data_IF_918225891632
#
_entry.id   IF_918225891632
#
_cell.length_a   1.000
_cell.length_b   1.000
_cell.length_c   1.000
_cell.angle_alpha   90.00
_cell.angle_beta   90.00
_cell.angle_gamma   90.00
#
_symmetry.space_group_name_H-M   'P 1'
#
loop_
_entity.id
_entity.type
_entity.pdbx_description
1 polymer ?
#
# COMPACT_ATOMS: atom_id res chain seq x y z
N UNK A 1 -18.08 -2.62 -16.01
CA UNK A 1 -16.33 -1.34 -15.72
C UNK A 1 -16.52 -1.43 -14.32
N UNK A 2 -14.85 -1.25 -14.37
CA UNK A 2 -13.98 -1.72 -13.62
C UNK A 2 -14.05 -0.29 -12.55
N UNK A 3 -14.21 -0.25 -10.88
CA UNK A 3 -14.63 0.86 -10.29
C UNK A 3 -12.73 0.69 -10.23
N UNK A 4 -12.72 2.36 -9.49
CA UNK A 4 -11.82 2.58 -9.09
C UNK A 4 -10.89 1.64 -7.69
N UNK A 5 -11.78 1.79 -7.18
CA UNK A 5 -11.15 0.88 -5.68
C UNK A 5 -10.68 -0.64 -6.42
N UNK A 6 -11.37 -1.23 -7.10
CA UNK A 6 -11.23 -2.51 -7.63
C UNK A 6 -9.53 -2.51 -9.13
N UNK A 7 -9.43 -1.31 -9.30
CA UNK A 7 -8.42 -1.37 -9.78
C UNK A 7 -6.91 -0.93 -9.16
N UNK A 8 -7.38 -0.53 -7.82
CA UNK A 8 -6.27 -0.17 -6.95
C UNK A 8 -5.48 -1.34 -6.47
N UNK A 9 -6.78 -2.16 -6.20
CA UNK A 9 -7.13 -3.29 -5.41
C UNK A 9 -6.40 -4.58 -6.01
N UNK A 10 -6.37 -4.66 -7.08
CA UNK A 10 -5.80 -5.59 -8.63
C UNK A 10 -4.07 -5.14 -8.51
N UNK A 11 -4.10 -3.76 -8.43
CA UNK A 11 -2.26 -3.12 -8.81
C UNK A 11 -1.90 -3.46 -7.22
N UNK A 12 -2.46 -3.44 -6.32
CA UNK A 12 -1.74 -3.54 -4.62
C UNK A 12 -1.39 -5.27 -4.93
N UNK A 13 -2.47 -6.16 -5.22
CA UNK A 13 -2.63 -7.63 -4.89
C UNK A 13 -1.51 -8.01 -5.83
N UNK A 14 -1.31 -7.77 -7.01
CA UNK A 14 -0.19 -7.89 -8.22
C UNK A 14 1.01 -7.44 -7.72
N UNK A 15 1.28 -6.21 -6.75
CA UNK A 15 2.69 -6.03 -6.30
C UNK A 15 2.87 -6.80 -5.40
N UNK A 16 1.97 -7.07 -4.43
CA UNK A 16 2.54 -7.80 -3.53
C UNK A 16 2.64 -9.28 -3.82
N UNK A 17 1.81 -10.17 -5.02
CA UNK A 17 2.26 -11.61 -4.66
C UNK A 17 4.26 -10.82 -5.82
N UNK A 18 4.65 -10.27 -6.52
CA UNK A 18 5.93 -9.59 -6.20
C UNK A 18 6.65 -9.74 -5.75
N UNK A 19 6.04 -8.88 -4.07
CA UNK A 19 7.09 -9.36 -3.08
C UNK A 19 7.60 -10.14 -2.58
N UNK A 20 6.21 -10.94 -2.51
CA UNK A 20 6.83 -12.52 -2.01
C UNK A 20 7.60 -13.36 -2.73
N UNK A 21 7.43 -13.06 -4.08
CA UNK A 21 8.33 -14.14 -4.66
C UNK A 21 9.75 -13.30 -5.04
N UNK A 22 9.94 -12.41 -4.94
CA UNK A 22 11.61 -11.68 -5.05
C UNK A 22 11.89 -11.22 -3.57
N UNK A 23 10.79 -10.89 -2.94
CA UNK A 23 11.75 -10.15 -1.21
C UNK A 23 11.49 -11.27 -0.67
N UNK A 24 10.85 -12.18 -0.33
CA UNK A 24 10.96 -13.52 0.19
C UNK A 24 10.21 -12.93 1.64
N UNK A 25 9.14 -12.39 1.80
CA UNK A 25 8.65 -11.49 2.76
C UNK A 25 7.11 -11.77 2.18
N UNK A 26 6.87 -12.39 3.63
CA UNK A 26 5.07 -12.77 3.24
C UNK A 26 4.23 -12.24 3.85
N UNK A 27 3.52 -12.17 2.85
CA UNK A 27 2.18 -11.02 2.80
C UNK A 27 1.15 -11.58 3.23
N UNK A 28 0.73 -12.61 3.46
CA UNK A 28 -0.17 -13.82 3.10
C UNK A 28 -1.72 -12.68 3.95
N UNK A 29 -1.53 -12.73 5.19
CA UNK A 29 -2.27 -12.22 6.24
C UNK A 29 -2.71 -10.75 5.51
N UNK A 30 -1.97 -9.52 5.16
CA UNK A 30 -2.83 -8.37 4.36
C UNK A 30 -3.56 -8.83 3.24
N UNK A 31 -3.00 -9.58 2.49
CA UNK A 31 -3.55 -10.04 1.50
C UNK A 31 -5.06 -10.32 1.67
N UNK A 32 -5.04 -11.16 2.70
CA UNK A 32 -6.30 -11.77 3.39
C UNK A 32 -7.46 -11.17 3.60
N UNK A 33 -6.85 -9.76 4.41
CA UNK A 33 -7.32 -8.41 5.33
C UNK A 33 -7.47 -7.79 3.49
N UNK A 34 -7.14 -7.75 2.54
CA UNK A 34 -7.73 -6.85 1.95
C UNK A 34 -8.97 -7.34 0.79
N UNK A 35 -8.88 -8.99 0.65
CA UNK A 35 -9.88 -9.96 -0.03
C UNK A 35 -11.31 -9.72 1.02
N UNK A 36 -10.77 -9.26 2.43
CA UNK A 36 -11.71 -9.51 3.32
C UNK A 36 -12.52 -7.99 3.03
N UNK A 37 -11.83 -7.36 3.26
CA UNK A 37 -11.88 -5.73 3.72
C UNK A 37 -12.43 -4.41 2.52
N UNK A 38 -11.20 -4.94 2.06
CA UNK A 38 -11.15 -4.25 0.46
C UNK A 38 -10.10 -3.76 1.00
N UNK A 39 -9.20 -2.51 -0.43
CA UNK A 39 -7.93 -2.03 0.01
C UNK A 39 -8.41 -0.69 0.70
N UNK A 40 -9.32 -0.12 0.57
CA UNK A 40 -9.58 1.44 0.86
C UNK A 40 -9.25 0.99 2.65
N UNK A 41 -10.51 0.43 2.81
CA UNK A 41 -10.73 0.28 4.43
C UNK A 41 -9.30 -0.46 4.90
N UNK A 42 -8.39 -1.42 4.35
CA UNK A 42 -7.55 -1.78 5.05
C UNK A 42 -6.68 -0.95 5.27
N UNK A 43 -6.26 0.03 4.23
CA UNK A 43 -5.37 1.21 4.20
C UNK A 43 -5.65 2.14 5.44
N UNK A 44 -7.05 2.62 5.33
CA UNK A 44 -7.72 3.50 6.36
C UNK A 44 -7.25 2.73 7.85
N UNK A 45 -7.25 1.78 7.80
CA UNK A 45 -7.50 1.00 9.54
C UNK A 45 -5.69 0.93 9.92
N UNK A 46 -5.03 0.65 9.00
CA UNK A 46 -3.19 1.09 9.06
C UNK A 46 -2.96 2.15 9.54
N UNK A 47 -3.28 3.22 8.49
CA UNK A 47 -3.10 4.49 9.09
C UNK A 47 -4.19 5.35 10.39
N UNK A 48 -5.08 4.88 10.60
CA UNK A 48 -5.85 5.04 12.02
C UNK A 48 -5.04 4.71 12.83
N UNK A 49 -4.47 3.45 12.91
CA UNK A 49 -3.26 3.01 14.01
C UNK A 49 -2.09 3.60 13.65
N UNK A 50 -1.58 4.27 12.96
CA UNK A 50 -0.46 4.45 13.03
C UNK A 50 0.76 3.95 12.81
N UNK A 51 0.27 3.03 11.97
CA UNK A 51 1.30 1.68 11.26
C UNK A 51 1.63 1.89 10.29
N UNK A 52 2.67 0.68 9.11
CA UNK A 52 2.77 1.18 7.56
C UNK A 52 2.46 -0.67 7.23
N UNK A 53 2.05 -0.70 6.04
CA UNK A 53 1.89 -2.57 5.75
C UNK A 53 3.11 -2.90 6.14
N UNK A 54 2.32 -4.24 5.94
CA UNK A 54 3.64 -5.82 5.88
C UNK A 54 4.79 -5.34 5.23
N UNK A 55 5.87 -5.32 5.65
CA UNK A 55 6.97 -5.60 5.43
C UNK A 55 7.49 -4.19 4.93
N UNK A 56 6.81 -2.97 5.26
CA UNK A 56 7.41 -1.56 4.62
C UNK A 56 8.73 -1.09 4.87
N UNK A 57 9.55 -1.53 5.75
CA UNK A 57 10.94 -0.93 6.11
C UNK A 57 11.59 -1.72 5.43
N UNK A 58 11.55 -3.25 5.47
CA UNK A 58 12.41 -4.01 4.34
C UNK A 58 12.64 -3.82 3.06
N UNK A 59 11.29 -3.70 2.32
CA UNK A 59 10.68 -3.18 1.27
C UNK A 59 11.82 -1.87 0.50
N UNK A 60 11.73 -1.00 1.91
CA UNK A 60 12.26 0.63 1.18
C UNK A 60 13.55 0.32 1.69
N UNK A 61 14.45 -0.89 2.39
CA UNK A 61 15.62 -0.97 2.15
C UNK A 61 16.57 -1.65 1.33
N UNK A 62 15.68 -2.87 0.75
CA UNK A 62 15.95 -3.54 -0.37
C UNK A 62 15.70 -2.72 -1.87
N UNK A 63 15.25 -1.54 -1.83
CA UNK A 63 14.94 -0.87 -3.20
C UNK A 63 13.58 -1.11 -3.99
N UNK A 64 12.48 -1.56 -2.97
CA UNK A 64 11.06 -1.80 -3.58
C UNK A 64 10.34 -1.29 -2.94
N UNK A 65 10.44 0.19 -2.55
CA UNK A 65 9.36 0.89 -1.88
C UNK A 65 8.21 0.68 -2.95
N UNK A 66 8.62 1.22 -3.96
CA UNK A 66 7.67 1.72 -5.10
C UNK A 66 6.73 0.36 -4.91
N UNK A 67 6.83 -1.28 -4.47
CA UNK A 67 5.61 -1.74 -4.36
C UNK A 67 4.58 -1.70 -3.33
N UNK A 68 4.85 -0.82 -2.33
CA UNK A 68 3.93 -1.21 -1.27
C UNK A 68 2.94 -0.26 -1.50
N UNK A 69 1.93 -0.59 -0.42
CA UNK A 69 0.52 0.11 -0.64
C UNK A 69 0.70 1.69 -0.21
N UNK A 70 1.19 2.02 0.36
CA UNK A 70 2.09 3.45 0.85
C UNK A 70 2.19 3.79 -0.53
N UNK A 71 2.77 3.25 -1.62
CA UNK A 71 3.78 4.29 -2.60
C UNK A 71 1.98 4.21 -3.93
N UNK A 72 1.42 3.06 -3.82
CA UNK A 72 0.30 2.88 -4.77
C UNK A 72 -0.35 3.73 -4.47
N UNK A 73 -0.62 4.26 -3.06
CA UNK A 73 -2.13 4.84 -2.80
C UNK A 73 -2.04 6.38 -3.25
N UNK A 74 -0.70 6.94 -3.08
CA UNK A 74 -0.54 8.37 -3.18
C UNK A 74 -0.36 8.59 -5.18
N UNK A 75 -0.37 8.03 -5.80
CA UNK A 75 -0.83 8.15 -7.39
C UNK A 75 -1.83 9.16 -7.45
N UNK A 76 -1.50 9.90 -7.77
CA UNK A 76 -2.78 10.84 -8.45
C UNK A 76 -4.38 10.22 -9.01
N UNK A 77 -4.02 8.83 -9.48
CA UNK A 77 -5.07 8.47 -10.22
C UNK A 77 -6.41 7.65 -9.39
N UNK A 78 -5.81 7.62 -7.51
CA UNK A 78 -6.08 7.50 -6.94
C UNK A 78 -6.55 8.01 -5.37
N UNK A 79 -6.18 9.69 -5.74
CA UNK A 79 -6.35 10.49 -4.76
C UNK A 79 -8.29 10.49 -4.41
N UNK A 80 -8.68 10.39 -5.03
CA UNK A 80 -10.00 10.58 -4.78
C UNK A 80 -11.03 9.33 -3.88
N UNK A 81 -10.06 8.31 -3.80
CA UNK A 81 -10.24 7.05 -3.12
C UNK A 81 -10.27 7.60 -1.49
N UNK A 82 -9.05 8.28 -0.87
CA UNK A 82 -8.49 8.78 0.25
C UNK A 82 -8.48 9.87 0.79
N UNK A 83 -8.57 10.77 1.95
CA UNK A 83 -8.37 11.67 2.15
C UNK A 83 -7.39 12.59 2.40
N UNK A 84 -6.92 13.89 2.08
CA UNK A 84 -5.90 14.47 2.20
C UNK A 84 -4.74 14.39 3.42
N UNK A 85 -5.42 13.69 4.45
CA UNK A 85 -4.75 13.52 5.41
C UNK A 85 -4.46 12.34 5.56
N UNK A 86 -4.86 11.14 4.82
CA UNK A 86 -4.58 9.51 4.29
C UNK A 86 -3.12 9.67 3.73
N UNK A 87 -3.54 10.73 2.37
CA UNK A 87 -2.37 10.80 1.38
C UNK A 87 -1.40 11.30 1.82
N UNK A 88 -1.19 12.37 2.74
CA UNK A 88 -0.26 12.96 3.39
C UNK A 88 0.38 11.93 4.40
N UNK A 89 -0.33 11.26 5.06
CA UNK A 89 0.25 10.35 5.92
C UNK A 89 1.76 9.42 5.33
N UNK A 90 0.87 8.71 3.95
CA UNK A 90 1.86 7.70 3.20
C UNK A 90 2.70 8.26 2.82
N UNK A 91 3.08 9.72 1.79
CA UNK A 91 3.44 10.53 1.39
C UNK A 91 4.95 11.21 2.50
N UNK A 92 4.46 10.93 3.52
CA UNK A 92 5.41 11.53 5.24
C UNK A 92 6.28 10.07 5.14
N UNK A 93 5.76 8.96 5.20
CA UNK A 93 6.38 7.97 4.98
C UNK A 93 7.64 7.47 4.02
N UNK A 94 6.86 7.92 3.09
CA UNK A 94 7.52 7.49 1.74
C UNK A 94 9.08 9.10 1.75
N UNK A 95 8.41 9.61 2.43
CA UNK A 95 9.47 11.01 2.28
C UNK A 95 10.88 10.45 3.38
N UNK A 96 10.44 9.94 4.28
CA UNK A 96 11.45 9.68 5.45
C UNK A 96 12.08 8.38 4.83
N UNK A 97 11.78 7.51 3.93
CA UNK A 97 12.42 6.44 3.14
C UNK A 97 13.22 7.07 2.00
N UNK A 98 13.41 8.09 1.72
CA UNK A 98 13.72 9.09 0.48
C UNK A 98 13.60 8.78 -0.85
N UNK A 99 12.30 8.04 -1.02
CA UNK A 99 11.39 7.84 -2.40
C UNK A 99 11.14 9.57 -2.87
N UNK A 100 10.76 9.80 -1.85
CA UNK A 100 10.58 11.55 -2.87
C UNK A 100 11.40 12.53 -1.99
#
# INVERSE_FOLDING_TARGET
MQTLEKKLQQEVVKNYEIVEKECNCKVTRLLETIDRFGIVRTMQEIIRKGRTSDCFNKLAEEGYIKLTMEATIVKAEYAELFTDEEVNYCYELLCEKEYY
#
